data_IF_882784606924
#
_entry.id   IF_882784606924
#
_cell.length_a   1.000
_cell.length_b   1.000
_cell.length_c   1.000
_cell.angle_alpha   90.00
_cell.angle_beta   90.00
_cell.angle_gamma   90.00
#
_symmetry.space_group_name_H-M   'P 1'
#
loop_
_entity.id
_entity.type
_entity.pdbx_description
1 polymer ?
#
# COMPACT_ATOMS: atom_id res chain seq x y z
N UNK A 1 -25.88 0.59 -42.72
CA UNK A 1 -24.87 1.10 -42.02
C UNK A 1 -24.24 -0.08 -42.47
N UNK A 2 -22.77 0.75 -42.57
CA UNK A 2 -21.44 -0.14 -43.15
C UNK A 2 -20.65 -0.85 -42.00
N UNK A 3 -20.30 -2.20 -41.80
CA UNK A 3 -19.86 -2.80 -40.71
C UNK A 3 -18.51 -2.33 -40.56
N UNK A 4 -17.80 -1.37 -41.74
CA UNK A 4 -16.48 -0.77 -41.21
C UNK A 4 -16.45 0.87 -40.99
N UNK A 5 -17.61 1.46 -40.86
CA UNK A 5 -17.96 2.66 -40.32
C UNK A 5 -18.10 2.29 -38.69
N UNK A 6 -18.97 1.49 -38.40
CA UNK A 6 -19.51 1.16 -36.82
C UNK A 6 -18.13 0.56 -36.80
N UNK A 7 -17.11 -0.64 -36.77
CA UNK A 7 -15.94 -0.89 -36.22
C UNK A 7 -14.67 0.37 -36.53
N UNK A 8 -14.86 1.70 -37.59
CA UNK A 8 -14.51 2.97 -36.84
C UNK A 8 -14.99 3.47 -35.32
N UNK A 9 -15.75 3.61 -35.60
CA UNK A 9 -16.16 4.16 -33.95
C UNK A 9 -15.61 3.14 -32.87
N UNK A 10 -16.24 2.11 -32.96
CA UNK A 10 -15.88 1.24 -31.93
C UNK A 10 -14.27 1.22 -31.56
N UNK A 11 -13.18 1.71 -32.70
CA UNK A 11 -11.91 1.60 -32.42
C UNK A 11 -11.82 2.96 -31.67
N UNK A 12 -12.64 3.85 -32.44
CA UNK A 12 -12.68 5.40 -31.54
C UNK A 12 -12.73 5.41 -30.28
N UNK A 13 -13.94 5.17 -30.19
CA UNK A 13 -14.53 4.65 -28.45
C UNK A 13 -13.54 4.01 -27.56
N UNK A 14 -13.31 2.81 -28.14
CA UNK A 14 -12.09 2.06 -27.73
C UNK A 14 -10.69 2.79 -27.41
N UNK A 15 -9.96 3.60 -27.76
CA UNK A 15 -8.90 4.52 -27.90
C UNK A 15 -9.08 5.13 -27.01
N UNK A 16 -10.23 6.36 -27.35
CA UNK A 16 -10.31 7.22 -26.02
C UNK A 16 -10.95 6.68 -24.77
N UNK A 17 -11.57 5.67 -24.55
CA UNK A 17 -11.24 5.00 -23.27
C UNK A 17 -10.30 5.01 -23.08
N UNK A 18 -9.44 4.05 -23.28
CA UNK A 18 -7.86 3.61 -22.88
C UNK A 18 -6.33 4.99 -22.60
N UNK A 19 -7.35 6.28 -23.68
CA UNK A 19 -6.77 7.71 -23.06
C UNK A 19 -6.84 7.99 -22.19
N UNK A 20 -8.25 8.19 -21.66
CA UNK A 20 -9.00 7.93 -20.23
C UNK A 20 -8.46 7.57 -19.27
N UNK A 21 -8.12 5.97 -19.52
CA UNK A 21 -8.33 5.42 -18.34
C UNK A 21 -6.43 6.04 -17.89
N UNK A 22 -6.07 5.80 -18.75
CA UNK A 22 -3.91 6.39 -18.83
C UNK A 22 -4.20 6.96 -17.77
N UNK A 23 -4.99 8.56 -18.04
CA UNK A 23 -5.13 10.02 -17.96
C UNK A 23 -4.78 9.83 -16.19
N UNK A 24 -5.93 9.02 -16.23
CA UNK A 24 -7.11 9.03 -14.86
C UNK A 24 -5.75 8.15 -13.73
N UNK A 25 -5.52 6.83 -14.39
CA UNK A 25 -3.97 6.49 -13.55
C UNK A 25 -2.30 7.09 -13.28
N UNK A 26 -2.57 7.90 -14.57
CA UNK A 26 -1.37 9.27 -13.68
C UNK A 26 -1.58 10.30 -12.67
N UNK A 27 -3.20 10.87 -13.00
CA UNK A 27 -3.28 11.85 -12.05
C UNK A 27 -3.48 10.95 -10.87
N UNK A 28 -3.96 9.92 -10.65
CA UNK A 28 -4.36 8.86 -9.50
C UNK A 28 -3.17 8.67 -8.59
N UNK A 29 -1.86 7.86 -9.55
CA UNK A 29 -0.44 7.60 -8.99
C UNK A 29 -0.09 8.67 -8.42
N UNK A 30 0.22 9.99 -9.33
CA UNK A 30 1.17 11.01 -8.59
C UNK A 30 0.26 11.27 -6.81
N UNK A 31 -1.42 11.85 -6.55
CA UNK A 31 -1.66 11.81 -5.68
C UNK A 31 -1.85 10.80 -4.57
N UNK A 32 -1.54 9.41 -4.86
CA UNK A 32 -1.31 8.63 -4.43
C UNK A 32 0.08 8.50 -3.46
N UNK A 33 1.24 8.87 -4.25
CA UNK A 33 2.79 9.15 -3.75
C UNK A 33 2.42 9.90 -3.21
N UNK A 34 2.20 11.35 -2.62
CA UNK A 34 2.03 12.17 -2.00
C UNK A 34 1.59 11.43 -0.40
N UNK A 35 0.18 10.67 -0.32
CA UNK A 35 0.02 10.37 -0.11
C UNK A 35 0.72 9.27 1.03
N UNK A 36 1.16 8.24 0.19
CA UNK A 36 2.32 7.37 1.18
C UNK A 36 3.60 7.94 1.22
N UNK A 37 3.75 8.84 1.06
CA UNK A 37 5.51 9.68 1.41
C UNK A 37 5.21 10.39 2.97
N UNK A 38 3.82 10.95 2.60
CA UNK A 38 2.80 11.74 3.97
C UNK A 38 3.19 10.81 5.17
N UNK A 39 2.20 9.41 5.05
CA UNK A 39 2.11 8.55 6.05
C UNK A 39 3.47 8.08 6.68
N UNK A 40 4.01 7.78 5.33
CA UNK A 40 5.41 7.27 5.93
C UNK A 40 6.60 7.92 6.56
N UNK A 41 6.41 9.35 6.37
CA UNK A 41 6.82 10.43 7.33
C UNK A 41 6.22 10.49 9.02
N UNK A 42 4.95 10.62 9.18
CA UNK A 42 3.89 10.17 10.19
C UNK A 42 4.78 8.85 10.45
N UNK A 43 4.97 7.84 10.10
CA UNK A 43 5.43 6.36 10.89
C UNK A 43 6.87 6.90 11.70
N UNK A 44 7.61 7.78 10.59
CA UNK A 44 8.79 7.56 11.09
C UNK A 44 9.16 8.87 11.90
N UNK A 45 8.48 9.75 11.93
CA UNK A 45 7.86 10.70 13.81
C UNK A 45 7.46 9.74 14.42
N UNK A 46 6.63 9.08 14.68
CA UNK A 46 5.67 8.36 15.78
C UNK A 46 7.03 7.17 16.25
N UNK A 47 7.83 6.96 15.13
CA UNK A 47 9.17 5.95 15.87
C UNK A 47 10.58 6.63 16.52
N UNK A 48 10.40 7.95 15.96
CA UNK A 48 12.02 8.47 16.47
C UNK A 48 12.24 8.18 17.73
N UNK A 49 11.53 8.27 18.57
CA UNK A 49 11.89 8.12 20.13
C UNK A 49 12.62 6.93 20.24
N UNK A 50 11.99 5.49 19.75
CA UNK A 50 12.88 4.49 19.97
C UNK A 50 13.77 4.12 18.69
N UNK A 51 13.95 4.57 17.45
CA UNK A 51 14.88 5.00 16.38
C UNK A 51 16.21 5.38 17.02
N UNK A 52 16.14 6.87 17.46
CA UNK A 52 17.57 7.54 18.03
C UNK A 52 18.54 7.02 18.77
N UNK A 53 17.92 6.29 19.82
CA UNK A 53 18.58 5.38 20.66
C UNK A 53 18.90 3.83 20.48
N UNK A 54 18.68 3.37 18.91
CA UNK A 54 19.20 2.43 17.65
C UNK A 54 18.31 1.04 18.28
N UNK A 55 17.26 1.50 19.06
CA UNK A 55 16.58 0.02 19.49
C UNK A 55 15.84 -0.47 18.17
N UNK A 56 15.18 0.17 16.79
CA UNK A 56 14.80 -0.01 15.80
C UNK A 56 15.66 0.80 14.16
N UNK A 57 15.64 -0.49 13.52
CA UNK A 57 15.75 0.45 12.03
C UNK A 57 14.85 0.84 11.10
N UNK A 58 14.16 2.08 10.59
CA UNK A 58 13.61 2.65 9.99
C UNK A 58 14.00 3.00 8.17
N UNK A 59 13.89 2.35 7.60
CA UNK A 59 14.15 2.81 6.22
C UNK A 59 13.14 3.30 5.23
N UNK A 60 13.41 3.84 3.68
CA UNK A 60 13.07 4.11 3.22
C UNK A 60 13.40 3.69 1.60
N UNK A 61 12.56 3.07 0.46
CA UNK A 61 13.40 2.59 -0.77
C UNK A 61 12.79 3.17 -1.81
N UNK A 62 13.12 3.94 -3.15
CA UNK A 62 12.42 3.47 -4.44
C UNK A 62 11.88 2.75 -4.64
N UNK A 63 10.55 2.58 -4.98
CA UNK A 63 9.60 1.34 -5.21
C UNK A 63 9.01 1.67 -6.48
N UNK A 64 8.48 0.26 -7.63
CA UNK A 64 7.44 0.61 -8.46
C UNK A 64 6.66 -0.21 -7.88
N UNK A 65 5.52 0.51 -7.93
CA UNK A 65 4.09 -0.17 -6.91
C UNK A 65 3.65 -1.41 -7.98
N UNK A 66 3.41 -2.37 -8.27
CA UNK A 66 2.79 -3.52 -8.67
C UNK A 66 1.27 -4.32 -8.83
N UNK A 67 0.72 -4.80 -9.26
CA UNK A 67 -0.59 -5.88 -8.85
C UNK A 67 -0.75 -6.85 -9.67
N UNK A 68 -1.75 -7.64 -9.74
CA UNK A 68 -2.86 -8.50 -10.34
C UNK A 68 -2.89 -7.83 -11.96
N UNK A 69 -3.33 -6.19 -11.44
CA UNK A 69 -4.41 -5.46 -12.33
C UNK A 69 -3.40 -4.94 -13.28
N UNK A 70 -1.93 -4.74 -12.94
CA UNK A 70 -0.72 -3.82 -13.55
C UNK A 70 0.33 -4.86 -13.25
N UNK A 71 1.54 -5.44 -13.91
CA UNK A 71 2.03 -6.05 -13.77
C UNK A 71 3.39 -5.62 -13.72
N UNK A 72 4.19 -5.57 -13.27
CA UNK A 72 5.75 -4.96 -13.04
C UNK A 72 6.44 -4.41 -14.11
N UNK A 73 6.28 -4.86 -15.14
CA UNK A 73 6.78 -4.88 -16.76
C UNK A 73 6.46 -3.83 -17.18
N UNK A 74 4.99 -3.19 -16.76
CA UNK A 74 4.18 -1.86 -17.22
C UNK A 74 3.57 -1.18 -16.54
N UNK A 75 4.06 -1.13 -15.02
CA UNK A 75 3.78 -0.43 -13.87
C UNK A 75 4.59 0.89 -13.82
N UNK A 76 3.93 2.23 -14.28
CA UNK A 76 4.27 3.15 -14.22
C UNK A 76 4.03 4.48 -12.79
N UNK A 77 3.75 3.56 -11.73
CA UNK A 77 3.37 3.66 -10.16
C UNK A 77 4.80 4.12 -9.49
N UNK A 78 5.51 4.97 -10.12
CA UNK A 78 6.75 5.65 -8.91
C UNK A 78 6.64 5.46 -7.44
N UNK A 79 7.08 5.46 -6.42
CA UNK A 79 6.43 5.32 -5.14
C UNK A 79 7.48 5.27 -3.95
N UNK A 80 7.56 4.91 -3.03
CA UNK A 80 8.63 4.08 -1.87
C UNK A 80 8.12 2.96 -1.65
N UNK A 81 8.21 2.10 -0.33
CA UNK A 81 8.52 1.33 0.13
C UNK A 81 9.08 1.69 1.80
N UNK A 82 8.79 1.43 2.48
CA UNK A 82 8.77 1.28 3.97
C UNK A 82 9.16 0.06 4.98
N UNK A 83 10.46 0.13 5.04
CA UNK A 83 10.86 -1.04 6.11
C UNK A 83 11.28 -0.37 7.60
N UNK A 84 10.86 -1.28 8.46
CA UNK A 84 11.33 -1.44 9.94
C UNK A 84 11.77 -2.43 10.25
N UNK A 85 13.12 -2.33 10.88
CA UNK A 85 13.46 -3.93 11.50
C UNK A 85 13.49 -3.65 13.32
N UNK A 86 12.76 -4.46 14.15
CA UNK A 86 12.56 -4.73 15.20
C UNK A 86 13.18 -5.62 15.85
N UNK A 87 13.97 -6.24 16.53
CA UNK A 87 14.82 -7.57 16.95
C UNK A 87 14.84 -8.18 16.22
N UNK A 88 15.73 -7.83 15.18
CA UNK A 88 16.08 -8.52 13.93
C UNK A 88 15.32 -9.25 13.28
N UNK A 89 13.64 -8.69 13.26
CA UNK A 89 12.39 -9.17 12.30
C UNK A 89 12.33 -7.76 11.52
N UNK A 90 12.19 -8.36 10.51
CA UNK A 90 11.87 -7.39 9.23
C UNK A 90 9.96 -7.00 9.18
N UNK A 91 10.05 -5.70 8.99
CA UNK A 91 8.16 -5.37 8.79
C UNK A 91 8.23 -4.56 7.28
N UNK A 92 7.43 -4.54 6.73
CA UNK A 92 8.00 -3.97 5.83
C UNK A 92 6.24 -3.57 4.97
N UNK A 93 6.21 -2.17 4.47
CA UNK A 93 4.74 -1.59 3.94
C UNK A 93 4.88 -1.24 2.12
N UNK A 94 4.69 -2.29 1.58
CA UNK A 94 4.81 -2.20 0.50
C UNK A 94 3.31 -1.36 -0.33
N UNK A 95 3.17 -0.86 -1.39
CA UNK A 95 2.55 -0.44 -2.26
C UNK A 95 2.05 -1.00 -3.33
N UNK A 96 0.90 -1.41 -3.05
CA UNK A 96 0.36 -2.52 -4.22
C UNK A 96 -0.92 -1.41 -5.20
N UNK A 97 -0.68 -1.95 -6.45
CA UNK A 97 -1.39 -1.19 -7.40
C UNK A 97 -2.76 -1.51 -7.73
N UNK A 98 -3.44 -0.47 -7.23
CA UNK A 98 -5.10 -0.20 -7.79
C UNK A 98 -5.57 -1.48 -7.34
N UNK A 99 -6.52 -1.92 -6.13
CA UNK A 99 -7.63 -2.38 -5.56
C UNK A 99 -8.98 -2.09 -6.26
N UNK A 100 -9.84 -2.75 -5.94
CA UNK A 100 -11.01 -2.33 -6.69
C UNK A 100 -11.39 -0.82 -6.50
N UNK A 101 -11.71 0.21 -7.78
CA UNK A 101 -11.87 1.06 -7.99
C UNK A 101 -11.28 2.21 -7.47
N UNK A 102 -10.27 1.80 -7.76
CA UNK A 102 -8.68 2.55 -7.59
C UNK A 102 -8.12 3.02 -6.09
N UNK A 103 -8.61 1.90 -5.55
CA UNK A 103 -8.37 2.00 -3.29
C UNK A 103 -7.27 1.90 -3.58
N UNK A 104 -6.06 2.98 -2.68
CA UNK A 104 -5.15 2.75 -2.33
C UNK A 104 -4.93 1.28 -1.31
N UNK A 105 -4.16 0.44 -1.29
CA UNK A 105 -3.43 -0.52 -0.07
C UNK A 105 -2.23 -0.37 -0.23
N UNK A 106 -1.38 -0.37 0.89
CA UNK A 106 0.13 -1.11 1.38
C UNK A 106 -0.37 -2.61 1.82
N UNK A 107 0.68 -3.44 1.19
CA UNK A 107 0.37 -4.68 1.73
C UNK A 107 1.72 -4.47 3.15
N UNK A 108 1.13 -4.87 4.24
CA UNK A 108 2.23 -5.35 5.79
C UNK A 108 2.63 -6.49 5.42
N UNK A 109 4.06 -6.83 5.94
CA UNK A 109 4.62 -8.00 6.00
C UNK A 109 5.03 -7.94 7.39
N UNK A 110 5.53 -9.11 7.68
CA UNK A 110 6.21 -9.72 8.95
C UNK A 110 5.69 -9.28 10.22
N UNK A 111 4.54 -8.87 10.37
CA UNK A 111 3.77 -8.76 11.23
C UNK A 111 3.30 -9.78 11.85
N UNK A 112 2.53 -11.05 11.03
CA UNK A 112 2.49 -12.31 11.29
C UNK A 112 2.80 -13.71 11.10
N UNK A 113 2.98 -14.76 11.44
CA UNK A 113 3.47 -15.62 10.99
C UNK A 113 1.90 -16.15 9.60
N UNK A 114 0.80 -15.59 8.98
CA UNK A 114 -0.12 -15.64 8.59
C UNK A 114 0.03 -15.06 7.25
N UNK A 115 -0.57 -15.48 5.80
CA UNK A 115 -0.08 -15.80 4.44
C UNK A 115 0.39 -14.16 4.15
N UNK A 116 1.03 -14.00 2.84
CA UNK A 116 1.14 -12.72 2.53
C UNK A 116 -0.06 -11.77 1.54
N UNK A 117 -0.36 -10.65 2.28
CA UNK A 117 -1.56 -10.32 1.98
C UNK A 117 -2.67 -10.35 2.81
N UNK A 118 -2.45 -10.79 3.65
CA UNK A 118 -3.51 -10.81 5.39
C UNK A 118 -3.45 -9.39 6.05
N UNK A 119 -2.28 -8.68 5.84
CA UNK A 119 -3.23 -7.15 6.70
C UNK A 119 -2.57 -6.51 5.26
N UNK A 120 -3.23 -5.55 5.43
CA UNK A 120 -3.32 -4.27 3.99
C UNK A 120 -3.72 -2.86 5.06
N UNK A 121 -2.95 -2.07 4.52
CA UNK A 121 -3.37 -0.68 5.43
C UNK A 121 -3.88 0.47 3.62
N UNK A 122 -5.17 0.79 4.03
CA UNK A 122 -6.13 1.18 3.28
C UNK A 122 -6.55 2.40 3.15
N UNK A 123 -5.97 3.56 2.46
CA UNK A 123 -6.58 5.08 2.75
C UNK A 123 -7.78 5.46 2.29
N UNK A 124 -8.51 5.70 3.24
CA UNK A 124 -9.98 6.22 3.33
C UNK A 124 -9.95 7.91 2.64
N UNK A 125 -11.39 8.14 1.95
CA UNK A 125 -11.15 9.28 1.23
C UNK A 125 -11.06 11.11 2.21
N UNK A 126 -11.26 10.70 3.76
CA UNK A 126 -11.04 11.57 4.71
C UNK A 126 -9.65 12.09 4.78
N UNK A 127 -8.76 11.33 4.24
CA UNK A 127 -7.33 11.34 4.18
C UNK A 127 -6.91 9.89 5.22
N UNK A 128 -7.49 9.77 6.26
CA UNK A 128 -7.05 8.97 7.10
C UNK A 128 -6.55 7.61 6.37
N UNK A 129 -5.93 6.41 7.18
CA UNK A 129 -5.59 5.03 7.00
C UNK A 129 -6.37 4.44 8.14
N UNK A 130 -6.71 2.89 7.20
CA UNK A 130 -7.25 1.69 8.06
C UNK A 130 -6.70 0.70 8.21
N UNK A 131 -6.34 0.18 9.01
CA UNK A 131 -5.84 -1.25 8.81
C UNK A 131 -6.68 -2.57 9.11
N UNK A 132 -6.41 -3.39 7.91
CA UNK A 132 -7.22 -4.29 7.36
C UNK A 132 -6.59 -5.49 7.38
N UNK A 133 -7.06 -6.56 8.54
CA UNK A 133 -6.93 -7.87 8.47
C UNK A 133 -7.80 -9.05 8.45
N UNK A 134 -7.25 -9.74 6.79
CA UNK A 134 -8.01 -10.80 6.67
C UNK A 134 -8.12 -11.91 7.21
N UNK A 135 -8.76 -12.82 7.74
CA UNK A 135 -8.63 -14.14 8.78
C UNK A 135 -9.12 -14.89 8.08
N UNK A 136 -9.43 -15.05 6.18
CA UNK A 136 -10.37 -15.74 5.65
C UNK A 136 -12.10 -15.84 6.06
N UNK A 137 -12.48 -14.97 7.08
CA UNK A 137 -13.54 -14.57 7.52
C UNK A 137 -14.30 -13.42 5.98
N UNK A 138 -15.54 -13.24 6.20
CA UNK A 138 -16.28 -12.57 4.47
C UNK A 138 -16.23 -11.00 4.78
N UNK A 139 -15.73 -10.39 6.18
CA UNK A 139 -15.53 -9.03 6.31
C UNK A 139 -14.16 -8.91 7.12
N UNK A 140 -13.10 -8.60 6.80
CA UNK A 140 -12.23 -8.28 7.88
C UNK A 140 -12.42 -7.42 8.86
N UNK A 141 -11.12 -7.53 9.69
CA UNK A 141 -11.14 -6.84 11.03
C UNK A 141 -10.36 -5.50 10.89
N UNK A 142 -10.93 -4.35 10.98
CA UNK A 142 -10.61 -2.98 10.63
C UNK A 142 -10.15 -2.19 11.89
N UNK A 143 -9.24 -1.67 11.93
CA UNK A 143 -8.71 -0.57 12.95
C UNK A 143 -7.87 0.62 12.54
N UNK A 144 -7.82 1.72 12.80
CA UNK A 144 -7.46 3.14 12.73
C UNK A 144 -6.15 2.96 13.06
N UNK A 145 -5.46 3.29 12.24
CA UNK A 145 -4.23 3.24 12.23
C UNK A 145 -3.41 4.71 12.33
N UNK A 146 -2.89 4.92 13.76
CA UNK A 146 -2.01 5.63 14.21
C UNK A 146 -0.43 5.25 15.22
N UNK A 147 -0.13 6.00 16.07
CA UNK A 147 1.07 6.09 16.55
C UNK A 147 0.97 4.63 17.45
N UNK A 148 -0.43 4.57 18.53
CA UNK A 148 -0.43 3.88 19.57
C UNK A 148 -0.26 2.10 18.67
N UNK A 149 -1.48 1.89 18.15
CA UNK A 149 -1.64 0.87 16.99
C UNK A 149 -0.42 -0.05 17.03
N UNK A 150 0.57 0.88 15.91
CA UNK A 150 1.55 0.70 15.29
C UNK A 150 2.35 0.09 16.63
N UNK A 151 2.71 0.39 16.89
CA UNK A 151 3.82 0.39 18.59
C UNK A 151 3.30 -1.29 18.85
N UNK A 152 1.98 -1.10 19.19
CA UNK A 152 0.82 -2.83 19.51
C UNK A 152 1.61 -3.72 18.93
N UNK A 153 1.54 -2.98 17.55
CA UNK A 153 1.79 -4.32 16.25
C UNK A 153 3.27 -5.02 16.03
N UNK A 154 4.07 -3.43 16.24
CA UNK A 154 5.24 -3.54 16.69
C UNK A 154 6.06 -4.54 17.80
N UNK A 155 5.87 -4.37 19.02
CA UNK A 155 5.69 -5.58 20.23
C UNK A 155 5.19 -6.28 19.75
N UNK A 156 4.33 -7.22 19.43
CA UNK A 156 4.48 -8.28 18.90
C UNK A 156 5.23 -9.42 18.75
N UNK A 157 6.11 -8.44 17.97
CA UNK A 157 7.99 -9.20 17.51
C UNK A 157 8.54 -9.14 18.47
N UNK A 158 8.66 -8.63 19.47
CA UNK A 158 9.53 -8.45 20.46
C UNK A 158 9.87 -10.41 21.29
N UNK A 159 10.92 -10.77 21.07
CA UNK A 159 10.55 -11.87 22.06
C UNK A 159 10.18 -11.75 23.36
N UNK A 160 9.48 -12.61 23.97
CA UNK A 160 8.97 -12.77 25.36
C UNK A 160 10.00 -13.83 26.39
N UNK A 161 10.56 -13.16 26.84
CA UNK A 161 11.38 -14.15 28.13
C UNK A 161 10.23 -15.23 28.55
N UNK A 162 10.36 -16.28 28.34
CA UNK A 162 9.77 -17.70 28.68
C UNK A 162 10.63 -18.03 29.79
N UNK A 163 10.25 -17.21 30.89
CA UNK A 163 10.96 -17.56 32.54
C UNK A 163 10.34 -19.08 32.59
#
# INVERSE_FOLDING_TARGET
MDDVQQLGEMLRHYAESEAHKKQLFETQSAAWATRITALFSEIQQWLEPVQAPNLLEVSREAYVAFGPSNPVETSTFKTEKLSIVIAGKPVEFVPDVMGSAGQISLAVMGLTAARYGSISLVGLPDGTWQWRKTNGLKDPDTFAFDANFLAQQLQSLIPRDRG
#
